data_IF_997321998470
#
_entry.id   IF_997321998470
#
_cell.length_a   1.000
_cell.length_b   1.000
_cell.length_c   1.000
_cell.angle_alpha   90.00
_cell.angle_beta   90.00
_cell.angle_gamma   90.00
#
_symmetry.space_group_name_H-M   'P 1'
#
loop_
_entity.id
_entity.type
_entity.pdbx_description
1 polymer ?
#
# COMPACT_ATOMS: atom_id res chain seq x y z
N UNK A 1 -2.48 -6.08 28.15
CA UNK A 1 -2.89 -4.50 27.81
C UNK A 1 -4.66 -4.36 28.29
N UNK A 2 -4.87 -3.52 28.26
CA UNK A 2 -6.04 -3.04 27.89
C UNK A 2 -6.67 -3.03 26.61
N UNK A 3 -7.85 -3.51 25.98
CA UNK A 3 -7.97 -3.08 24.35
C UNK A 3 -8.25 -2.10 24.17
N UNK A 4 -6.98 -1.05 23.06
CA UNK A 4 -7.80 0.20 22.55
C UNK A 4 -8.94 0.63 22.25
N UNK A 5 -9.22 2.09 21.89
CA UNK A 5 -10.72 2.27 21.17
C UNK A 5 -10.23 2.16 19.82
N UNK A 6 -9.06 2.46 19.14
CA UNK A 6 -8.76 3.17 17.72
C UNK A 6 -7.22 2.33 18.04
N UNK A 7 -6.78 1.47 17.10
CA UNK A 7 -5.75 1.48 16.34
C UNK A 7 -5.04 2.20 15.45
N UNK A 8 -3.89 2.72 14.96
CA UNK A 8 -3.72 2.95 13.95
C UNK A 8 -2.16 2.44 13.49
N UNK A 9 -2.06 1.88 12.76
CA UNK A 9 -1.07 0.57 12.51
C UNK A 9 -0.37 0.78 11.32
N UNK A 10 1.12 1.10 11.44
CA UNK A 10 1.73 1.60 10.44
C UNK A 10 2.51 -0.19 10.07
N UNK A 11 2.79 -0.85 9.07
CA UNK A 11 3.71 -1.73 8.52
C UNK A 11 4.66 -1.13 7.26
N UNK A 12 5.31 -2.24 7.19
CA UNK A 12 6.19 -2.29 5.59
C UNK A 12 5.16 -2.66 4.70
N UNK A 13 5.72 -2.86 3.67
CA UNK A 13 4.88 -3.01 2.31
C UNK A 13 5.28 -4.44 1.22
N UNK A 14 6.03 -5.65 2.40
CA UNK A 14 6.41 -6.64 1.94
C UNK A 14 5.07 -7.91 2.89
N UNK A 15 5.45 -8.81 2.12
CA UNK A 15 5.35 -10.20 3.04
C UNK A 15 4.59 -10.54 4.51
N UNK A 16 5.81 -9.68 5.06
CA UNK A 16 6.14 -9.46 6.83
C UNK A 16 5.06 -8.53 7.37
N UNK A 17 5.20 -7.41 6.35
CA UNK A 17 4.49 -5.97 6.87
C UNK A 17 3.42 -6.48 6.83
N UNK A 18 2.23 -6.88 5.44
CA UNK A 18 1.25 -6.72 5.50
C UNK A 18 0.60 -8.42 6.07
N UNK A 19 1.33 -9.45 6.70
CA UNK A 19 1.13 -10.72 7.29
C UNK A 19 0.65 -9.91 9.18
N UNK A 20 1.29 -9.20 9.77
CA UNK A 20 1.28 -7.97 10.55
C UNK A 20 -0.23 -7.52 10.96
N UNK A 21 -0.56 -6.87 9.72
CA UNK A 21 -1.67 -5.88 9.49
C UNK A 21 -3.15 -7.16 9.15
N UNK A 22 -2.57 -8.07 8.29
CA UNK A 22 -3.71 -9.07 8.48
C UNK A 22 -4.05 -9.68 9.42
N UNK A 23 -3.23 -10.14 11.12
CA UNK A 23 -3.04 -10.82 12.18
C UNK A 23 -4.21 -9.61 12.98
N UNK A 24 -3.45 -8.39 12.79
CA UNK A 24 -4.21 -7.32 13.68
C UNK A 24 -6.03 -6.86 13.67
N UNK A 25 -6.22 -7.44 12.10
CA UNK A 25 -7.68 -7.18 11.73
C UNK A 25 -8.59 -8.50 12.12
N UNK A 26 -7.91 -9.16 12.65
CA UNK A 26 -8.85 -10.35 13.34
C UNK A 26 -8.82 -10.05 14.75
N UNK A 27 -8.44 -8.91 15.33
CA UNK A 27 -7.80 -8.80 17.00
C UNK A 27 -8.53 -7.35 17.04
N UNK A 28 -8.51 -6.42 16.18
CA UNK A 28 -9.45 -5.07 16.62
C UNK A 28 -10.64 -4.72 15.98
N UNK A 29 -11.74 -3.73 16.43
CA UNK A 29 -12.47 -3.50 15.34
C UNK A 29 -12.07 -2.23 14.14
N UNK A 30 -11.69 -1.42 15.12
CA UNK A 30 -11.56 0.43 14.62
C UNK A 30 -9.63 0.51 14.40
N UNK A 31 -9.31 -0.15 13.14
CA UNK A 31 -7.95 0.47 13.03
C UNK A 31 -7.99 1.28 11.28
N UNK A 32 -6.88 1.87 11.43
CA UNK A 32 -6.36 2.27 10.31
C UNK A 32 -5.14 2.42 9.67
N UNK A 33 -5.07 1.64 8.91
CA UNK A 33 -3.62 1.00 8.35
C UNK A 33 -2.98 2.13 7.22
N UNK A 34 -1.80 1.87 7.48
CA UNK A 34 -0.81 2.36 6.41
C UNK A 34 0.46 1.74 6.18
N UNK A 35 0.83 1.66 5.40
CA UNK A 35 1.92 0.74 4.73
C UNK A 35 3.44 2.02 4.10
N UNK A 36 4.24 1.77 4.51
CA UNK A 36 5.74 2.28 4.33
C UNK A 36 6.82 1.69 3.95
N UNK A 37 7.72 2.24 2.97
CA UNK A 37 9.18 1.43 2.68
C UNK A 37 9.48 2.10 3.85
N UNK A 38 11.29 2.08 4.03
CA UNK A 38 12.06 2.75 4.90
C UNK A 38 12.21 3.99 4.64
N UNK A 39 12.78 4.64 5.34
CA UNK A 39 13.78 6.50 5.27
C UNK A 39 12.16 7.32 5.48
N UNK A 40 12.50 8.45 4.93
CA UNK A 40 11.28 9.30 4.91
C UNK A 40 10.37 9.03 4.84
N UNK A 41 9.31 8.53 4.22
CA UNK A 41 8.37 7.61 3.97
C UNK A 41 7.74 7.69 5.34
N UNK A 42 8.32 6.64 6.02
CA UNK A 42 7.50 6.32 7.22
C UNK A 42 7.35 7.63 8.45
N UNK A 43 8.41 8.81 8.22
CA UNK A 43 7.81 10.24 8.85
C UNK A 43 6.68 10.36 8.32
N UNK A 44 6.58 10.70 7.11
CA UNK A 44 5.40 11.42 6.39
C UNK A 44 4.35 10.19 6.92
N UNK A 45 3.79 9.07 7.16
CA UNK A 45 2.74 8.30 7.03
C UNK A 45 2.87 8.69 8.88
N UNK A 46 3.65 8.70 9.81
CA UNK A 46 3.43 8.95 10.85
C UNK A 46 2.42 10.61 10.99
N UNK A 47 3.22 11.35 10.10
CA UNK A 47 2.84 12.62 10.48
C UNK A 47 0.73 12.55 9.81
N UNK A 48 0.54 12.04 8.85
CA UNK A 48 -0.64 11.64 8.77
C UNK A 48 -1.59 11.00 9.88
N UNK A 49 -0.95 10.43 10.68
CA UNK A 49 -1.50 9.51 11.49
C UNK A 49 -2.10 10.33 13.05
N UNK A 50 -0.76 11.15 13.15
CA UNK A 50 -0.64 12.17 14.22
C UNK A 50 -2.05 12.99 13.60
N UNK A 51 -2.07 13.69 12.47
CA UNK A 51 -2.91 14.87 12.08
C UNK A 51 -4.57 13.71 12.11
N UNK A 52 -4.76 12.86 11.84
CA UNK A 52 -6.16 12.01 11.44
C UNK A 52 -6.19 11.85 13.36
N UNK A 53 -5.49 11.42 14.14
CA UNK A 53 -5.70 11.03 15.86
C UNK A 53 -5.76 12.41 16.88
N UNK A 54 -5.41 13.97 15.76
CA UNK A 54 -6.32 15.21 16.60
C UNK A 54 -7.40 15.08 16.77
N UNK A 55 -8.51 14.89 15.28
CA UNK A 55 -9.50 14.54 14.96
C UNK A 55 -10.43 13.22 15.73
N UNK A 56 -10.02 12.31 16.13
CA UNK A 56 -10.10 11.06 16.47
C UNK A 56 -11.07 11.56 17.89
N UNK A 57 -11.95 10.78 18.13
CA UNK A 57 -12.95 11.06 19.63
C UNK A 57 -12.55 10.37 20.53
N UNK A 58 -11.45 8.87 20.08
CA UNK A 58 -10.85 7.77 21.01
C UNK A 58 -10.65 8.44 22.11
N UNK A 59 -10.93 7.71 23.30
CA UNK A 59 -10.09 8.01 24.93
C UNK A 59 -8.92 7.09 24.52
N UNK A 60 -8.68 6.16 24.17
CA UNK A 60 -7.62 5.45 24.02
C UNK A 60 -7.02 4.74 22.84
N UNK A 61 -6.11 5.09 22.39
CA UNK A 61 -5.38 5.01 21.23
C UNK A 61 -4.37 3.74 20.91
N UNK A 62 -3.80 3.02 20.60
CA UNK A 62 -2.48 2.95 20.68
C UNK A 62 -2.03 3.07 19.09
N UNK A 63 -0.59 3.55 19.10
CA UNK A 63 0.46 3.65 17.34
C UNK A 63 0.95 2.00 17.48
N UNK A 64 0.91 1.36 16.29
CA UNK A 64 1.20 0.12 16.24
C UNK A 64 2.07 0.12 15.27
N UNK A 65 3.16 0.14 15.32
CA UNK A 65 4.29 0.06 13.83
C UNK A 65 4.61 -1.53 13.92
N UNK A 66 5.10 -2.25 12.87
CA UNK A 66 5.40 -3.12 12.89
C UNK A 66 6.26 -3.35 11.57
N UNK A 67 7.56 -4.34 11.60
CA UNK A 67 8.15 -4.47 10.67
C UNK A 67 8.70 -3.30 10.10
N UNK A 68 9.25 -2.67 10.88
CA UNK A 68 9.65 -1.69 10.53
C UNK A 68 11.09 -0.36 11.20
N UNK A 69 12.13 -0.39 10.78
CA UNK A 69 13.26 -0.18 11.78
C UNK A 69 13.37 1.28 12.14
N UNK A 70 12.88 1.81 13.33
CA UNK A 70 12.85 3.43 12.70
C UNK A 70 14.33 3.82 13.39
N UNK A 71 14.65 5.10 12.87
CA UNK A 71 15.79 6.30 13.32
C UNK A 71 15.67 6.45 14.76
N UNK A 72 16.70 6.95 15.80
CA UNK A 72 16.45 8.11 16.69
C UNK A 72 15.57 9.09 16.46
N UNK A 73 16.29 9.70 15.37
CA UNK A 73 15.18 10.88 14.97
C UNK A 73 13.67 10.82 14.43
N UNK A 74 13.56 9.34 14.04
CA UNK A 74 11.91 9.06 14.04
C UNK A 74 11.44 8.82 15.18
N UNK A 75 11.99 7.89 16.20
CA UNK A 75 11.15 7.66 17.89
C UNK A 75 11.19 9.08 18.65
N UNK A 76 12.24 10.28 18.11
CA UNK A 76 12.24 11.65 18.67
C UNK A 76 11.05 12.01 18.16
N UNK A 77 10.53 12.53 17.08
CA UNK A 77 9.32 12.68 15.77
C UNK A 77 8.15 11.76 17.00
N UNK A 78 8.15 11.27 17.24
CA UNK A 78 6.99 10.15 17.95
C UNK A 78 6.81 10.86 19.11
N UNK A 79 7.69 10.74 20.24
CA UNK A 79 7.25 11.49 21.06
C UNK A 79 6.77 12.72 21.33
N UNK A 80 7.87 13.63 20.56
CA UNK A 80 7.29 15.25 20.20
C UNK A 80 5.78 15.25 19.83
N UNK A 81 5.20 14.46 19.02
CA UNK A 81 4.10 14.32 18.79
C UNK A 81 2.74 13.75 19.06
N UNK A 82 3.54 12.60 20.71
CA UNK A 82 2.92 12.71 21.88
C UNK A 82 2.47 13.93 22.63
N UNK A 83 3.36 14.49 23.07
CA UNK A 83 3.45 15.57 23.96
C UNK A 83 2.24 16.36 23.09
N UNK A 84 2.36 17.14 22.48
CA UNK A 84 1.51 17.67 21.86
C UNK A 84 0.28 17.05 21.51
N UNK A 85 0.03 15.89 21.17
CA UNK A 85 -1.45 15.70 20.91
C UNK A 85 -2.31 15.61 22.61
N UNK A 86 -1.01 15.04 23.54
CA UNK A 86 -1.66 15.19 24.96
C UNK A 86 -1.72 16.50 24.97
N UNK A 87 -1.00 17.88 25.02
CA UNK A 87 -1.50 19.03 25.30
C UNK A 87 -2.73 19.47 24.52
N UNK A 88 -3.01 19.43 23.53
CA UNK A 88 -3.79 19.52 22.78
C UNK A 88 -5.70 18.71 23.27
N UNK A 89 -5.62 17.68 23.40
CA UNK A 89 -6.81 16.88 23.56
C UNK A 89 -5.76 16.06 25.32
N UNK A 90 -6.54 17.03 26.16
CA UNK A 90 -7.22 16.22 27.81
C UNK A 90 -7.70 15.29 27.79
N UNK A 91 -6.89 14.17 28.60
CA UNK A 91 -7.52 12.50 29.08
C UNK A 91 -7.61 11.60 27.66
N UNK A 92 -6.64 11.84 26.70
CA UNK A 92 -6.50 10.99 25.85
C UNK A 92 -5.19 10.04 26.43
N UNK A 93 -5.29 8.80 26.16
CA UNK A 93 -3.77 7.72 26.70
C UNK A 93 -4.12 7.29 25.17
N UNK A 94 -2.82 7.76 24.89
CA UNK A 94 -2.31 7.12 23.59
C UNK A 94 -0.96 6.35 24.22
N UNK A 95 -0.77 5.12 23.72
CA UNK A 95 -0.32 3.82 23.66
C UNK A 95 1.29 3.69 22.03
N UNK A 96 2.51 3.74 22.47
CA UNK A 96 3.09 3.14 21.17
C UNK A 96 3.64 1.96 21.49
N UNK A 97 3.88 1.19 20.47
CA UNK A 97 4.24 -0.25 20.54
C UNK A 97 4.63 -0.43 19.00
N UNK A 98 6.05 -0.78 18.75
CA UNK A 98 7.02 -1.14 17.60
C UNK A 98 7.45 -2.56 18.12
N UNK A 99 7.50 -3.28 17.04
CA UNK A 99 6.93 -4.92 16.51
C UNK A 99 8.42 -5.13 15.67
N UNK A 100 9.91 -5.40 15.97
CA UNK A 100 10.76 -5.08 14.62
C UNK A 100 11.62 -6.30 14.85
N UNK A 101 11.88 -6.80 13.80
CA UNK A 101 13.37 -7.38 13.92
C UNK A 101 14.54 -7.43 13.02
N UNK A 102 14.57 -6.37 12.81
CA UNK A 102 15.76 -5.47 11.57
C UNK A 102 17.16 -5.12 12.55
N UNK A 103 17.96 -5.56 12.65
CA UNK A 103 19.39 -5.36 13.91
C UNK A 103 19.85 -3.91 13.77
N UNK A 104 19.07 -3.46 12.06
CA UNK A 104 19.84 -2.02 12.43
C UNK A 104 19.07 -0.73 13.33
N UNK A 105 17.69 -1.29 14.02
CA UNK A 105 16.88 -0.81 15.15
C UNK A 105 17.29 -0.69 16.22
N UNK A 106 18.46 -1.15 16.55
CA UNK A 106 19.20 -1.27 17.57
C UNK A 106 18.99 -0.40 18.74
N UNK A 107 19.83 0.72 18.30
CA UNK A 107 20.20 1.78 19.36
C UNK A 107 18.76 2.84 19.34
N UNK A 108 17.45 2.62 18.70
CA UNK A 108 16.49 3.39 18.94
C UNK A 108 15.94 2.06 19.10
N UNK A 109 16.16 0.42 19.90
CA UNK A 109 15.57 -0.23 20.55
C UNK A 109 16.24 -0.40 22.17
N UNK A 110 16.84 0.28 22.20
CA UNK A 110 18.13 0.12 23.56
C UNK A 110 17.24 1.97 24.20
N UNK A 111 17.16 2.66 23.31
CA UNK A 111 16.43 3.90 23.88
C UNK A 111 15.02 4.05 24.13
N UNK A 112 13.97 3.27 23.32
CA UNK A 112 12.47 3.25 23.55
C UNK A 112 12.17 2.20 23.98
N UNK A 113 11.17 1.85 25.39
CA UNK A 113 11.48 0.63 25.82
C UNK A 113 10.01 0.56 25.16
N UNK A 114 9.22 1.15 24.19
CA UNK A 114 8.24 0.69 23.20
C UNK A 114 8.61 0.46 21.80
N UNK A 115 9.87 0.19 21.75
CA UNK A 115 10.62 -0.18 21.00
C UNK A 115 10.96 -1.62 21.48
N UNK A 116 10.28 -2.79 20.71
CA UNK A 116 10.71 -4.49 20.71
C UNK A 116 11.28 -4.64 19.35
N UNK A 117 12.73 -5.17 19.76
CA UNK A 117 13.16 -5.79 18.72
C UNK A 117 13.73 -7.38 19.04
N UNK A 118 13.19 -8.36 18.40
CA UNK A 118 14.30 -9.77 17.95
C UNK A 118 14.12 -10.06 16.55
N UNK A 119 15.82 -9.85 16.44
CA UNK A 119 16.47 -10.45 15.53
C UNK A 119 16.28 -11.80 14.87
N UNK A 120 15.38 -12.87 15.37
CA UNK A 120 15.29 -14.53 15.71
C UNK A 120 14.23 -14.57 14.75
N UNK A 121 13.52 -13.42 15.32
CA UNK A 121 11.93 -14.10 14.30
C UNK A 121 11.33 -13.35 13.42
N UNK A 122 10.72 -13.40 12.40
CA UNK A 122 10.07 -12.42 11.30
C UNK A 122 9.12 -11.57 12.31
N UNK A 123 8.70 -9.80 12.09
CA UNK A 123 8.11 -9.37 12.73
C UNK A 123 6.05 -9.60 12.97
N UNK A 124 6.28 -10.62 11.62
CA UNK A 124 5.00 -11.84 11.82
C UNK A 124 4.62 -12.37 12.77
N UNK A 125 5.88 -13.25 12.93
CA UNK A 125 6.13 -13.79 14.48
C UNK A 125 5.50 -13.25 15.82
N UNK A 126 6.45 -12.24 15.79
CA UNK A 126 6.87 -11.13 17.12
C UNK A 126 5.29 -10.70 17.02
N UNK A 127 4.31 -10.55 16.53
CA UNK A 127 3.39 -9.56 16.04
C UNK A 127 2.47 -10.66 16.36
N UNK A 128 2.23 -12.03 16.38
CA UNK A 128 1.01 -13.18 16.51
C UNK A 128 1.41 -13.24 17.61
N UNK A 129 2.83 -13.60 18.56
CA UNK A 129 2.84 -13.64 19.76
C UNK A 129 2.63 -12.23 20.79
N UNK A 130 3.03 -11.23 20.40
CA UNK A 130 2.23 -9.92 21.13
C UNK A 130 0.42 -10.30 21.43
N UNK A 131 0.32 -10.49 20.08
CA UNK A 131 -1.34 -10.06 19.97
C UNK A 131 -1.94 -11.02 21.31
N UNK A 132 -1.17 -12.37 21.50
CA UNK A 132 -2.19 -13.54 21.98
C UNK A 132 -1.89 -13.33 23.22
N UNK A 133 -0.24 -12.87 23.80
CA UNK A 133 0.22 -13.05 25.31
C UNK A 133 -0.04 -11.71 25.84
N UNK A 134 0.16 -10.29 25.18
CA UNK A 134 -0.15 -8.91 25.34
C UNK A 134 -1.69 -8.37 25.45
N UNK A 135 -2.29 -8.93 24.07
CA UNK A 135 -3.88 -8.53 24.01
C UNK A 135 -5.17 -9.71 24.77
N UNK A 136 -4.96 -10.83 24.24
CA UNK A 136 -5.51 -11.83 24.35
C UNK A 136 -6.11 -12.44 23.54
N UNK A 137 -6.16 -11.88 22.15
CA UNK A 137 -6.89 -12.42 20.95
C UNK A 137 -6.36 -13.56 19.97
N UNK A 138 -7.76 -14.74 20.84
CA UNK A 138 -7.44 -15.96 20.86
C UNK A 138 -7.42 -16.09 19.08
N UNK A 139 -8.33 -15.39 18.67
CA UNK A 139 -9.07 -15.21 17.09
C UNK A 139 -7.80 -15.37 15.85
N UNK A 140 -6.65 -15.29 15.99
CA UNK A 140 -5.53 -15.49 15.19
C UNK A 140 -5.00 -17.09 15.49
N UNK A 141 -5.29 -17.63 16.58
CA UNK A 141 -4.54 -19.12 17.08
C UNK A 141 -4.89 -19.97 15.69
N UNK A 142 -5.59 -19.86 14.86
CA UNK A 142 -5.45 -21.16 13.99
C UNK A 142 -4.73 -20.50 12.30
N UNK A 143 -4.12 -19.11 12.20
CA UNK A 143 -3.16 -18.84 11.54
C UNK A 143 -1.47 -19.00 11.89
N UNK A 144 -1.57 -19.97 13.06
CA UNK A 144 0.06 -20.25 13.20
C UNK A 144 0.92 -20.76 12.40
N UNK A 145 0.08 -21.92 11.36
CA UNK A 145 1.32 -22.66 10.47
C UNK A 145 1.38 -21.25 9.22
N UNK A 146 0.66 -20.66 9.07
CA UNK A 146 1.09 -19.27 8.06
C UNK A 146 1.93 -18.76 8.43
N UNK A 147 1.33 -18.27 10.14
CA UNK A 147 3.10 -17.75 10.72
C UNK A 147 4.08 -17.92 10.72
N UNK A 148 4.16 -19.07 11.08
CA UNK A 148 5.82 -20.45 11.04
C UNK A 148 6.02 -20.34 9.37
N UNK A 149 5.43 -20.56 8.15
CA UNK A 149 5.43 -20.69 7.05
C UNK A 149 6.63 -18.95 6.48
N UNK A 150 5.42 -17.96 7.16
CA UNK A 150 5.99 -16.36 6.71
C UNK A 150 7.44 -15.99 7.30
N UNK A 151 7.49 -16.91 9.01
CA UNK A 151 8.55 -16.49 9.43
C UNK A 151 10.04 -17.30 8.61
N UNK A 152 9.49 -18.38 8.32
CA UNK A 152 10.51 -19.64 7.64
C UNK A 152 11.37 -19.00 6.32
N UNK A 153 10.30 -17.91 5.57
CA UNK A 153 10.82 -17.06 4.02
C UNK A 153 11.31 -16.22 4.41
N UNK A 154 11.37 -15.50 5.83
CA UNK A 154 11.34 -14.29 6.28
C UNK A 154 12.69 -14.15 6.35
N UNK A 155 13.40 -14.79 7.29
CA UNK A 155 14.67 -14.98 8.07
C UNK A 155 15.87 -16.23 7.67
N UNK A 156 15.06 -16.91 6.41
CA UNK A 156 15.44 -17.95 5.54
C UNK A 156 15.85 -19.60 6.36
N UNK A 157 14.58 -19.80 6.97
CA UNK A 157 14.95 -20.89 7.56
C UNK A 157 14.61 -22.12 6.72
N UNK A 158 15.58 -22.30 5.65
CA UNK A 158 15.30 -23.47 4.82
C UNK A 158 14.74 -25.23 4.78
N UNK A 159 14.96 -25.38 6.19
CA UNK A 159 14.68 -26.57 6.51
C UNK A 159 13.55 -26.96 7.06
N UNK A 160 13.12 -25.28 7.32
CA UNK A 160 11.66 -25.88 7.86
C UNK A 160 10.03 -25.91 7.26
N UNK A 161 9.19 -26.76 7.11
CA UNK A 161 8.28 -27.47 6.51
C UNK A 161 7.24 -26.27 5.89
N UNK A 162 7.32 -24.85 6.26
CA UNK A 162 6.82 -24.14 5.61
C UNK A 162 7.16 -23.08 4.69
N UNK A 163 8.55 -23.37 4.25
CA UNK A 163 9.73 -22.40 3.62
C UNK A 163 9.63 -22.15 2.40
N UNK A 164 8.88 -23.58 1.61
CA UNK A 164 8.66 -23.10 0.27
C UNK A 164 6.98 -22.92 0.10
N UNK A 165 6.27 -23.10 1.41
CA UNK A 165 4.76 -22.07 0.77
C UNK A 165 5.38 -20.95 0.94
N UNK A 166 6.13 -20.01 2.18
CA UNK A 166 6.14 -18.94 2.28
C UNK A 166 6.86 -18.10 0.98
N UNK A 167 8.11 -18.80 0.11
CA UNK A 167 8.51 -18.61 -0.79
C UNK A 167 7.47 -18.36 -1.60
N UNK A 168 6.49 -19.21 -2.07
CA UNK A 168 5.69 -18.71 -3.40
C UNK A 168 4.71 -17.28 -2.61
N UNK A 169 4.22 -17.46 -1.60
CA UNK A 169 3.30 -16.66 -1.06
C UNK A 169 3.90 -14.79 -0.71
N UNK A 170 5.47 -14.97 -0.65
CA UNK A 170 6.54 -13.95 -0.85
C UNK A 170 6.46 -13.26 -2.09
N UNK A 171 6.48 -14.30 -3.11
CA UNK A 171 6.62 -14.03 -4.81
C UNK A 171 4.96 -13.39 -4.96
N UNK A 172 3.67 -13.90 -4.73
CA UNK A 172 2.98 -13.40 -5.10
C UNK A 172 2.47 -11.75 -4.47
N UNK A 173 2.85 -11.90 -3.40
CA UNK A 173 2.75 -10.53 -2.62
C UNK A 173 3.31 -9.47 -3.26
N UNK A 174 4.70 -10.03 -3.34
CA UNK A 174 5.63 -9.04 -4.52
C UNK A 174 5.56 -8.57 -5.89
N UNK A 175 4.69 -9.78 -6.33
CA UNK A 175 4.37 -9.37 -7.98
C UNK A 175 2.66 -8.70 -7.66
N UNK A 176 1.98 -8.85 -6.96
CA UNK A 176 0.65 -8.10 -7.00
C UNK A 176 0.84 -6.72 -6.96
N UNK A 177 0.82 -6.25 -8.09
CA UNK A 177 0.83 -4.82 -8.22
C UNK A 177 -0.30 -4.07 -9.59
N UNK A 178 -1.50 -4.33 -9.36
CA UNK A 178 -2.56 -4.41 -9.99
C UNK A 178 -3.29 -3.46 -9.29
N UNK A 179 -3.19 -3.08 -8.16
CA UNK A 179 -3.52 -2.09 -7.73
C UNK A 179 -2.84 -1.34 -6.98
N UNK A 180 -2.48 0.08 -7.70
CA UNK A 180 -1.62 0.81 -6.92
C UNK A 180 -1.87 1.45 -5.54
N UNK A 181 -0.79 1.06 -4.66
CA UNK A 181 -0.74 1.50 -3.43
C UNK A 181 -1.11 3.02 -3.14
N UNK A 182 -0.40 3.52 -3.81
CA UNK A 182 0.16 5.21 -3.91
C UNK A 182 -1.77 6.15 -4.37
N UNK A 183 -2.50 5.71 -5.24
CA UNK A 183 -4.09 6.15 -5.69
C UNK A 183 -4.68 5.49 -4.50
N UNK A 184 -4.53 3.69 -4.37
CA UNK A 184 -5.74 3.25 -3.46
C UNK A 184 -5.43 2.25 -2.41
N UNK A 185 -4.65 2.79 -1.52
CA UNK A 185 -3.57 2.28 -0.53
C UNK A 185 -4.66 1.21 0.09
N UNK A 186 -6.08 1.33 0.60
CA UNK A 186 -6.93 0.54 1.12
C UNK A 186 -7.09 -0.85 -0.03
N UNK A 187 -7.12 -0.54 -0.90
CA UNK A 187 -7.63 -1.47 -2.02
C UNK A 187 -6.17 -2.36 -2.31
N UNK A 188 -4.84 -1.34 -1.79
CA UNK A 188 -4.11 -2.50 -2.09
C UNK A 188 -3.70 -3.69 -1.31
N UNK A 189 -3.87 -3.19 0.17
CA UNK A 189 -4.18 -3.51 0.79
C UNK A 189 -5.03 -4.77 1.24
N UNK A 190 -6.14 -4.58 0.95
CA UNK A 190 -7.17 -5.64 0.37
C UNK A 190 -7.10 -7.01 -0.55
N UNK A 191 -6.60 -6.51 -1.48
CA UNK A 191 -5.70 -7.31 -2.51
C UNK A 191 -4.67 -8.14 -1.83
N UNK A 192 -3.85 -7.59 -1.50
CA UNK A 192 -2.62 -8.10 -0.05
C UNK A 192 -3.84 -9.17 1.03
N UNK A 193 -4.18 -8.83 1.77
CA UNK A 193 -5.45 -9.81 2.48
C UNK A 193 -6.19 -10.83 1.78
N UNK A 194 -6.39 -10.72 0.78
CA UNK A 194 -7.45 -11.57 -0.50
C UNK A 194 -6.31 -12.60 -0.32
N UNK A 195 -4.92 -12.72 -0.70
CA UNK A 195 -3.78 -13.34 -1.27
C UNK A 195 -3.63 -14.33 -0.52
N UNK A 196 -3.34 -13.82 1.15
CA UNK A 196 -2.80 -14.02 2.07
C UNK A 196 -3.73 -14.96 2.95
N UNK A 197 -5.39 -15.04 2.51
CA UNK A 197 -6.14 -15.78 3.05
C UNK A 197 -6.56 -16.61 2.57
N UNK A 198 -6.42 -16.70 1.18
CA UNK A 198 -6.30 -17.04 -0.14
C UNK A 198 -5.62 -18.38 0.35
N UNK A 199 -3.87 -18.41 1.22
CA UNK A 199 -3.27 -18.88 0.91
C UNK A 199 -3.22 -19.62 2.20
N UNK A 200 -4.01 -19.32 3.41
CA UNK A 200 -3.97 -19.57 4.46
C UNK A 200 -5.17 -20.92 4.28
N UNK A 201 -6.25 -20.84 3.38
CA UNK A 201 -7.46 -22.23 2.89
C UNK A 201 -6.60 -23.40 2.21
N UNK A 202 -5.14 -23.09 1.49
CA UNK A 202 -4.77 -24.63 1.30
C UNK A 202 -3.41 -25.19 1.68
N UNK A 203 -2.99 -24.11 2.84
CA UNK A 203 -1.40 -24.52 3.55
C UNK A 203 -1.82 -26.08 4.23
N UNK A 204 -2.93 -27.00 4.49
CA UNK A 204 -2.61 -27.79 4.98
C UNK A 204 -2.79 -28.95 3.98
N UNK A 205 -2.66 -28.72 2.36
CA UNK A 205 -2.79 -29.93 1.63
C UNK A 205 -1.79 -30.18 1.00
N UNK A 206 -1.88 -31.60 0.62
CA UNK A 206 -0.66 -31.79 -0.11
C UNK A 206 0.29 -31.39 -0.98
N UNK A 207 1.60 -30.97 -1.15
CA UNK A 207 2.39 -30.02 -2.16
C UNK A 207 1.53 -28.44 -1.90
N UNK A 208 1.09 -28.19 -0.90
CA UNK A 208 0.75 -26.65 -0.58
C UNK A 208 1.20 -25.44 -1.75
N UNK A 209 2.54 -25.72 -1.73
CA UNK A 209 3.00 -24.60 -2.31
C UNK A 209 2.91 -24.55 -4.32
N UNK A 210 3.10 -25.57 -4.59
CA UNK A 210 2.93 -26.09 -5.80
C UNK A 210 1.09 -25.84 -6.11
N UNK A 211 0.63 -25.86 -5.10
CA UNK A 211 -0.82 -26.00 -5.92
C UNK A 211 -1.60 -24.55 -5.70
N UNK A 212 -0.93 -24.11 -4.09
CA UNK A 212 -0.85 -21.88 -4.43
C UNK A 212 -0.59 -21.38 -6.15
N UNK A 213 0.75 -21.75 -6.29
CA UNK A 213 1.81 -21.76 -7.35
C UNK A 213 0.45 -21.63 -8.61
N UNK A 214 -0.10 -22.86 -8.89
CA UNK A 214 -0.80 -22.98 -10.25
C UNK A 214 -1.92 -22.47 -9.76
N UNK A 215 -2.61 -21.77 -8.67
CA UNK A 215 -4.16 -21.15 -8.48
C UNK A 215 -3.80 -19.71 -8.54
N UNK A 216 -2.74 -19.37 -8.15
CA UNK A 216 -2.55 -17.92 -8.43
C UNK A 216 -3.70 -16.75 -9.22
N UNK A 217 -3.60 -17.37 -10.03
CA UNK A 217 -4.03 -16.45 -11.40
C UNK A 217 -5.86 -16.71 -11.17
N UNK A 218 -5.78 -18.17 -10.42
CA UNK A 218 -7.51 -17.61 -9.80
C UNK A 218 -8.02 -17.30 -8.87
N UNK A 219 -6.92 -17.33 -7.80
CA UNK A 219 -7.22 -16.22 -6.88
C UNK A 219 -7.67 -14.99 -7.41
N UNK A 220 -6.26 -14.36 -7.55
CA UNK A 220 -6.36 -12.99 -8.56
C UNK A 220 -7.83 -12.74 -9.44
N UNK A 221 -8.12 -13.12 -10.15
CA UNK A 221 -9.21 -13.20 -10.70
C UNK A 221 -10.86 -13.27 -10.02
N UNK A 222 -10.80 -13.73 -8.50
CA UNK A 222 -11.79 -14.21 -8.00
C UNK A 222 -11.94 -12.97 -6.82
N UNK A 223 -10.52 -11.92 -6.75
CA UNK A 223 -10.27 -10.70 -6.26
C UNK A 223 -10.92 -9.59 -6.87
N UNK A 224 -10.48 -9.71 -8.43
CA UNK A 224 -11.39 -8.70 -9.44
C UNK A 224 -12.44 -8.46 -10.01
N UNK A 225 -12.42 -10.20 -10.34
CA UNK A 225 -14.29 -10.22 -10.37
C UNK A 225 -15.55 -9.74 -9.86
N UNK A 226 -15.12 -10.21 -7.93
CA UNK A 226 -16.23 -9.83 -7.37
C UNK A 226 -17.68 -10.90 -7.73
N UNK A 227 -18.84 -10.06 -8.18
CA UNK A 227 -19.75 -10.49 -8.75
C UNK A 227 -20.35 -10.46 -10.44
N UNK A 228 -19.03 -10.04 -10.74
CA UNK A 228 -18.77 -10.52 -11.98
C UNK A 228 -18.89 -11.83 -13.21
N UNK A 229 -19.34 -11.72 -14.30
CA UNK A 229 -19.23 -12.79 -15.11
C UNK A 229 -17.96 -12.81 -15.58
N UNK A 230 -17.28 -14.46 -15.54
CA UNK A 230 -15.50 -14.88 -15.43
C UNK A 230 -15.48 -14.01 -16.91
N UNK A 231 -14.17 -13.58 -17.15
CA UNK A 231 -13.42 -12.65 -17.72
C UNK A 231 -12.07 -13.10 -17.77
N UNK A 232 -11.72 -12.98 -18.91
CA UNK A 232 -9.69 -12.37 -18.73
C UNK A 232 -9.24 -11.66 -17.22
N UNK A 233 -8.24 -11.75 -16.63
CA UNK A 233 -7.53 -11.29 -15.45
C UNK A 233 -7.75 -9.74 -16.04
N UNK A 234 -6.88 -9.28 -17.08
CA UNK A 234 -6.86 -8.59 -17.42
C UNK A 234 -7.96 -7.00 -17.37
N UNK A 235 -9.53 -7.71 -18.64
CA UNK A 235 -10.51 -7.28 -18.51
C UNK A 235 -10.82 -6.86 -16.59
N UNK A 236 -10.60 -8.11 -16.23
CA UNK A 236 -11.23 -7.88 -14.62
C UNK A 236 -10.74 -6.60 -14.20
N UNK A 237 -9.35 -6.61 -14.34
CA UNK A 237 -8.24 -5.95 -13.41
C UNK A 237 -8.83 -4.30 -13.85
N UNK A 238 -8.84 -4.28 -15.37
CA UNK A 238 -9.58 -2.57 -16.07
C UNK A 238 -10.40 -2.54 -15.36
N UNK A 239 -11.25 -3.18 -15.64
CA UNK A 239 -12.92 -2.65 -15.04
C UNK A 239 -13.12 -2.07 -13.61
N UNK A 240 -12.40 -3.23 -12.44
CA UNK A 240 -12.21 -3.05 -11.35
C UNK A 240 -11.64 -1.86 -10.84
N UNK A 241 -10.68 -1.51 -11.21
CA UNK A 241 -9.74 -0.04 -11.72
C UNK A 241 -10.38 0.76 -12.06
N UNK A 242 -10.86 1.00 -13.12
CA UNK A 242 -12.34 2.03 -13.99
C UNK A 242 -13.01 2.60 -13.12
N UNK A 243 -13.66 1.62 -11.95
CA UNK A 243 -14.61 1.96 -11.08
C UNK A 243 -13.96 2.62 -10.17
N UNK A 244 -13.06 2.60 -9.44
CA UNK A 244 -12.08 3.32 -8.66
C UNK A 244 -11.55 4.22 -9.09
N UNK A 245 -11.15 4.83 -10.03
CA UNK A 245 -10.81 5.63 -10.94
C UNK A 245 -12.15 6.61 -11.17
N UNK A 246 -12.99 6.17 -11.40
CA UNK A 246 -14.33 6.77 -11.40
C UNK A 246 -15.23 7.86 -10.19
N UNK A 247 -14.98 6.93 -9.48
CA UNK A 247 -15.18 7.24 -7.55
C UNK A 247 -14.15 8.72 -7.54
N UNK A 248 -12.61 8.63 -7.72
CA UNK A 248 -12.14 9.69 -7.40
C UNK A 248 -11.78 10.61 -8.46
N UNK A 249 -12.31 10.56 -9.66
CA UNK A 249 -12.35 11.38 -10.60
C UNK A 249 -11.60 12.63 -10.15
N UNK A 250 -12.70 13.00 -9.46
CA UNK A 250 -12.77 14.75 -9.14
C UNK A 250 -11.50 15.12 -8.87
N UNK A 251 -10.78 14.40 -8.33
CA UNK A 251 -9.63 14.49 -7.33
C UNK A 251 -8.17 14.03 -8.21
N UNK A 252 -8.62 13.29 -9.16
CA UNK A 252 -7.59 13.18 -10.21
C UNK A 252 -7.48 14.12 -11.26
N UNK A 253 -8.10 14.86 -11.56
CA UNK A 253 -8.17 15.86 -12.63
C UNK A 253 -7.26 17.07 -12.86
N UNK A 254 -7.07 16.88 -13.96
CA UNK A 254 -5.63 18.23 -14.42
C UNK A 254 -6.20 18.20 -15.50
N UNK A 255 -5.82 19.89 -15.57
CA UNK A 255 -5.94 20.64 -17.41
C UNK A 255 -4.82 20.59 -18.28
N UNK A 256 -5.08 20.77 -19.34
CA UNK A 256 -3.69 20.93 -20.38
C UNK A 256 -4.48 22.02 -21.35
N UNK A 257 -4.22 23.49 -21.45
CA UNK A 257 -5.09 24.15 -21.87
C UNK A 257 -6.75 24.44 -21.94
N UNK A 258 -7.92 23.96 -22.70
CA UNK A 258 -8.63 23.80 -22.57
C UNK A 258 -9.39 22.34 -22.69
N UNK A 259 -8.53 21.12 -22.56
CA UNK A 259 -8.73 19.71 -22.29
C UNK A 259 -8.73 18.98 -21.01
N UNK A 260 -10.00 18.62 -20.41
CA UNK A 260 -9.81 18.09 -18.75
C UNK A 260 -9.12 16.51 -18.92
N UNK A 261 -8.24 16.37 -18.35
CA UNK A 261 -7.51 15.07 -18.24
C UNK A 261 -7.53 14.54 -16.47
N UNK A 262 -7.32 13.55 -16.82
CA UNK A 262 -7.19 12.37 -15.27
C UNK A 262 -5.17 11.88 -15.13
N UNK A 263 -4.75 12.48 -14.34
CA UNK A 263 -3.40 12.22 -13.89
C UNK A 263 -4.00 10.43 -13.15
N UNK A 264 -2.86 9.82 -13.16
CA UNK A 264 -2.63 9.00 -12.51
C UNK A 264 -0.79 8.50 -12.23
N UNK A 265 -0.93 7.85 -11.09
CA UNK A 265 0.81 7.15 -10.78
C UNK A 265 0.89 5.50 -10.76
N UNK A 266 1.69 5.46 -11.44
CA UNK A 266 2.25 4.15 -11.08
C UNK A 266 1.50 2.91 -11.85
N UNK A 267 -0.30 2.82 -12.12
CA UNK A 267 -0.54 1.80 -12.57
C UNK A 267 -0.33 1.27 -13.92
N UNK A 268 -0.40 -0.33 -13.94
CA UNK A 268 -0.10 -0.92 -14.66
C UNK A 268 -0.70 -1.10 -16.03
N UNK A 269 -0.71 -1.81 -16.77
CA UNK A 269 -1.38 -1.90 -18.28
C UNK A 269 -2.51 -0.60 -18.54
N UNK A 270 -1.56 0.30 -18.34
CA UNK A 270 -2.33 1.69 -18.92
C UNK A 270 -3.22 1.82 -20.14
N UNK A 271 -2.64 0.48 -21.40
CA UNK A 271 -3.37 0.89 -22.62
C UNK A 271 -5.01 0.21 -22.33
N UNK A 272 -4.92 -1.17 -21.23
CA UNK A 272 -5.92 -1.58 -21.38
C UNK A 272 -7.58 -0.49 -20.29
N UNK A 273 -6.42 -0.19 -19.10
CA UNK A 273 -7.19 1.02 -17.89
C UNK A 273 -7.45 1.88 -18.54
N UNK A 274 -6.65 2.63 -19.15
CA UNK A 274 -6.91 4.12 -19.73
C UNK A 274 -7.69 3.90 -20.97
N UNK A 275 -8.27 3.21 -21.96
CA UNK A 275 -8.86 2.95 -22.71
C UNK A 275 -10.39 2.98 -22.25
N UNK A 276 -10.47 1.52 -20.97
CA UNK A 276 -11.48 1.34 -20.29
C UNK A 276 -12.39 2.84 -19.47
N UNK A 277 -11.40 3.33 -19.53
CA UNK A 277 -11.49 4.38 -18.06
C UNK A 277 -12.70 5.45 -19.20
N UNK A 278 -11.74 6.25 -19.87
CA UNK A 278 -12.21 7.02 -21.08
C UNK A 278 -13.36 6.75 -21.82
N UNK A 279 -13.97 5.38 -22.20
CA UNK A 279 -15.40 5.14 -22.31
C UNK A 279 -16.47 5.22 -21.69
N UNK A 280 -16.13 4.83 -20.10
CA UNK A 280 -16.65 4.77 -18.95
C UNK A 280 -17.27 6.69 -18.50
N UNK A 281 -16.44 7.42 -18.97
CA UNK A 281 -16.12 9.15 -18.53
C UNK A 281 -16.04 9.80 -19.35
N UNK A 282 -17.21 10.09 -20.36
CA UNK A 282 -17.15 10.86 -21.48
C UNK A 282 -16.87 12.40 -21.38
N UNK A 283 -16.77 12.85 -20.23
CA UNK A 283 -16.48 14.19 -19.50
C UNK A 283 -15.07 13.87 -19.70
N UNK A 284 -14.26 13.12 -19.75
CA UNK A 284 -12.53 13.31 -20.13
C UNK A 284 -12.29 13.41 -21.09
N UNK A 285 -11.15 13.48 -21.68
CA UNK A 285 -10.45 14.35 -22.73
C UNK A 285 -9.41 12.98 -23.07
N UNK A 286 -8.52 13.14 -21.50
CA UNK A 286 -7.79 12.29 -21.77
C UNK A 286 -7.12 11.26 -20.31
N UNK A 287 -6.29 10.45 -20.46
CA UNK A 287 -5.33 10.16 -19.12
C UNK A 287 -4.18 10.07 -19.25
N UNK A 288 -3.33 10.43 -18.27
CA UNK A 288 -1.88 10.74 -17.89
C UNK A 288 -1.33 9.47 -17.13
N UNK A 289 -0.70 8.85 -17.25
CA UNK A 289 0.13 7.71 -16.03
C UNK A 289 1.26 8.44 -16.15
N UNK A 290 1.72 8.47 -14.85
CA UNK A 290 2.98 8.97 -15.12
C UNK A 290 3.71 7.55 -13.97
N UNK A 291 5.35 7.21 -14.54
CA UNK A 291 5.55 5.84 -13.49
C UNK A 291 6.64 6.55 -12.41
N UNK A 292 7.52 5.74 -11.43
CA UNK A 292 8.19 6.52 -10.70
C UNK A 292 9.60 6.41 -11.13
N UNK A 293 10.23 6.50 -12.54
CA UNK A 293 11.15 6.62 -12.79
C UNK A 293 11.01 7.36 -14.09
N UNK A 294 9.64 8.19 -13.78
CA UNK A 294 9.23 9.54 -15.08
C UNK A 294 9.06 9.03 -16.44
N UNK A 295 8.94 7.86 -16.46
CA UNK A 295 7.94 7.64 -18.09
C UNK A 295 6.86 8.33 -17.92
N UNK A 296 6.18 8.66 -18.88
CA UNK A 296 4.42 9.23 -19.41
C UNK A 296 4.22 8.25 -20.07
N UNK A 297 2.99 7.95 -20.23
CA UNK A 297 1.98 7.31 -21.10
C UNK A 297 0.56 7.89 -21.31
N UNK A 298 -0.29 8.03 -22.03
CA UNK A 298 -1.26 9.11 -22.60
C UNK A 298 -1.99 8.14 -23.10
N UNK A 299 -3.30 8.30 -23.37
CA UNK A 299 -4.42 7.99 -23.64
C UNK A 299 -5.39 8.87 -24.13
N UNK A 300 -6.41 8.73 -25.31
CA UNK A 300 -7.61 9.69 -25.30
C UNK A 300 -8.38 8.80 -26.29
N UNK A 301 -9.65 8.97 -26.00
CA UNK A 301 -10.25 8.73 -27.46
C UNK A 301 -11.08 9.68 -28.20
N UNK A 302 -10.71 10.54 -29.40
CA UNK A 302 -10.53 11.25 -30.51
C UNK A 302 -10.93 12.72 -29.31
N UNK A 303 -10.69 13.08 -28.41
CA UNK A 303 -11.20 14.14 -27.35
C UNK A 303 -9.66 15.04 -27.63
N UNK A 304 -8.63 14.65 -27.63
CA UNK A 304 -7.65 15.52 -27.30
C UNK A 304 -6.38 14.53 -27.97
N UNK A 305 -5.47 15.53 -28.91
CA UNK A 305 -3.77 14.79 -29.46
C UNK A 305 -3.08 14.96 -28.20
N UNK A 306 -3.04 13.68 -27.77
CA UNK A 306 -2.02 13.18 -26.43
C UNK A 306 -0.60 13.10 -26.94
N UNK A 307 -0.22 13.30 -28.81
CA UNK A 307 1.38 13.32 -29.24
C UNK A 307 1.44 14.62 -28.97
N UNK A 308 0.77 15.85 -29.09
CA UNK A 308 0.87 17.23 -28.86
C UNK A 308 1.36 17.17 -27.10
N UNK A 309 1.07 16.51 -26.42
CA UNK A 309 0.75 16.84 -25.01
C UNK A 309 2.25 16.07 -24.43
N UNK A 310 2.36 14.93 -25.09
CA UNK A 310 3.72 13.98 -24.69
C UNK A 310 4.83 14.56 -25.30
N UNK A 311 4.74 15.63 -26.51
CA UNK A 311 6.05 16.50 -27.02
C UNK A 311 6.16 17.78 -26.14
N UNK A 312 4.90 18.49 -25.32
CA UNK A 312 5.25 19.21 -24.81
C UNK A 312 5.99 18.77 -23.35
N UNK A 313 5.45 18.10 -22.69
CA UNK A 313 5.74 17.77 -21.45
C UNK A 313 6.70 16.84 -21.31
N UNK A 314 7.11 16.36 -22.25
CA UNK A 314 8.69 15.19 -21.81
C UNK A 314 9.33 15.18 -23.53
N UNK A 315 9.34 15.58 -23.79
CA UNK A 315 10.12 15.59 -25.58
C UNK A 315 9.64 14.19 -25.68
N UNK A 316 8.29 14.02 -25.81
CA UNK A 316 7.71 12.63 -26.48
C UNK A 316 7.10 12.75 -27.60
N UNK A 317 6.31 11.42 -28.35
CA UNK A 317 5.53 11.98 -28.95
C UNK A 317 4.65 10.49 -29.14
N UNK A 318 4.01 9.85 -30.12
CA UNK A 318 3.30 8.72 -30.63
C UNK A 318 2.37 9.23 -31.72
N UNK A 319 1.03 8.57 -30.85
CA UNK A 319 -0.06 9.03 -31.96
C UNK A 319 -1.11 9.36 -31.26
N UNK A 320 -2.83 10.48 -31.91
CA UNK A 320 -3.05 11.11 -31.58
C UNK A 320 -3.78 10.75 -30.25
N UNK A 321 -4.10 9.39 -30.19
CA UNK A 321 -4.64 8.56 -28.98
C UNK A 321 -3.77 8.12 -28.15
N UNK A 322 -2.63 7.68 -28.38
CA UNK A 322 -1.82 6.79 -27.79
C UNK A 322 -0.47 7.30 -27.76
N UNK A 323 0.05 7.74 -26.62
CA UNK A 323 1.96 8.80 -26.83
C UNK A 323 2.14 8.66 -25.40
N UNK A 324 3.22 8.48 -25.26
CA UNK A 324 4.43 8.71 -24.14
C UNK A 324 5.33 9.65 -24.42
N UNK A 325 6.41 9.31 -23.82
CA UNK A 325 7.45 10.05 -22.94
C UNK A 325 8.46 9.60 -21.60
N UNK A 326 9.28 10.70 -21.44
CA UNK A 326 9.85 10.79 -19.84
C UNK A 326 10.52 12.14 -19.65
N UNK A 327 9.59 12.51 -18.35
CA UNK A 327 10.48 13.72 -17.63
C UNK A 327 11.23 13.60 -17.27
N UNK A 328 12.50 14.35 -17.40
CA UNK A 328 13.83 13.57 -16.84
C UNK A 328 13.93 14.41 -15.78
N UNK A 329 13.57 15.11 -15.11
CA UNK A 329 13.73 15.43 -13.69
C UNK A 329 12.57 15.52 -12.47
N UNK A 330 11.60 14.25 -13.49
CA UNK A 330 10.97 13.74 -12.54
C UNK A 330 11.35 13.50 -11.00
N UNK A 331 11.06 13.34 -9.87
CA UNK A 331 11.49 12.32 -8.46
C UNK A 331 10.15 11.81 -8.07
N UNK A 332 10.44 10.15 -8.25
CA UNK A 332 9.65 9.42 -7.39
C UNK A 332 9.27 10.04 -6.13
N UNK A 333 8.12 9.64 -5.76
CA UNK A 333 7.39 10.25 -4.92
C UNK A 333 6.11 9.41 -4.01
N UNK A 334 6.57 8.54 -2.99
CA UNK A 334 5.06 8.09 -2.68
C UNK A 334 3.53 8.62 -2.36
N UNK A 335 3.78 9.99 -2.39
CA UNK A 335 2.68 10.98 -1.99
C UNK A 335 2.14 11.62 -3.38
N UNK A 336 0.94 11.09 -4.23
CA UNK A 336 0.39 11.16 -4.91
C UNK A 336 -0.15 12.77 -4.72
N UNK A 337 -0.41 13.95 -4.00
CA UNK A 337 -0.27 14.78 -3.97
C UNK A 337 0.93 15.41 -5.05
N UNK A 338 2.14 15.31 -4.14
CA UNK A 338 3.48 16.06 -4.50
C UNK A 338 3.34 15.19 -5.87
N UNK A 339 3.47 14.17 -6.64
CA UNK A 339 3.27 13.88 -7.46
C UNK A 339 2.12 15.02 -9.01
N UNK A 340 0.60 15.09 -8.38
CA UNK A 340 0.33 15.95 -9.09
C UNK A 340 0.52 17.32 -8.84
N UNK A 341 0.69 17.66 -8.03
CA UNK A 341 1.60 19.33 -7.97
C UNK A 341 2.71 19.54 -9.03
N UNK A 342 3.65 18.51 -8.41
CA UNK A 342 4.62 18.87 -9.85
C UNK A 342 4.01 18.70 -11.39
N UNK A 343 2.85 17.43 -11.71
CA UNK A 343 2.42 17.83 -13.32
C UNK A 343 1.90 18.72 -13.55
N UNK A 344 1.00 19.79 -12.57
CA UNK A 344 -0.14 20.82 -12.84
C UNK A 344 1.01 21.97 -13.08
N UNK A 345 2.47 22.00 -12.15
CA UNK A 345 3.12 22.88 -11.89
C UNK A 345 3.91 23.12 -13.26
N UNK A 346 4.55 21.77 -14.28
CA UNK A 346 5.07 21.39 -15.17
C UNK A 346 4.60 22.01 -16.19
N UNK A 347 2.71 21.61 -16.72
CA UNK A 347 1.63 21.85 -17.51
C UNK A 347 2.28 23.58 -17.27
N UNK A 348 1.39 24.26 -16.18
CA UNK A 348 1.75 25.44 -15.93
C UNK A 348 3.35 26.50 -16.63
N UNK A 349 4.48 25.90 -16.19
CA UNK A 349 5.34 26.34 -17.19
C UNK A 349 5.57 26.54 -18.76
N UNK A 350 5.08 25.27 -19.35
CA UNK A 350 5.15 24.57 -20.73
C UNK A 350 4.12 25.04 -21.38
N UNK A 351 2.85 25.67 -21.01
CA UNK A 351 2.04 25.90 -21.50
C UNK A 351 1.50 27.68 -21.35
N UNK A 352 2.21 28.16 -20.15
CA UNK A 352 2.38 29.71 -19.91
C UNK A 352 0.59 29.83 -19.55
N UNK A 353 -0.13 29.15 -18.62
CA UNK A 353 -1.35 29.36 -18.52
C UNK A 353 -1.67 29.95 -16.66
#
# INVERSE_FOLDING_TARGET
>A
MKKPDTVYHLSHTDLDGYACQFLTSHCFENIHYQNSNYGDEITKRLKIFFDQMLLDSSKTILLLITDLNLTIQQCEFIETQIEKLQNFKSGISLQVQLLDHHGSGRDAAEAYKWYYLDTSRSATKITYDWLISSMGCEAIQPYKELVDAINAIDIWLTDEKGFEFGKVLMGAIASSREVGRSLFDDKDREQKFHLIRSAYQMIDEENAHIKLDNEMHTIKKAFFGQDREDNTLDNLVADYLTDLLTTKKEDLKIYYKEKVGVLTYGLPNISVIGNAFLVANPDIDFILNISPNGSISLRSNNKADVSEIAATLADGGGHPNASGGRINNFKDSYSYADVKCFIESLIEEKTGA
#
